data_IF_413499502465
#
_entry.id   IF_413499502465
#
_cell.length_a   1.000
_cell.length_b   1.000
_cell.length_c   1.000
_cell.angle_alpha   90.00
_cell.angle_beta   90.00
_cell.angle_gamma   90.00
#
_symmetry.space_group_name_H-M   'P 1'
#
loop_
_entity.id
_entity.type
_entity.pdbx_description
1 polymer ?
#
# COMPACT_ATOMS: atom_id res chain seq x y z
N UNK A 1 11.08 19.05 11.38
CA UNK A 1 11.20 18.29 10.27
C UNK A 1 9.82 18.93 8.83
N UNK A 2 9.80 19.30 7.79
CA UNK A 2 8.75 19.63 7.14
C UNK A 2 8.01 18.81 6.72
N UNK A 3 6.84 18.68 6.50
CA UNK A 3 5.64 17.43 6.03
C UNK A 3 6.58 17.76 4.72
N UNK A 4 6.52 16.32 3.88
CA UNK A 4 6.61 16.52 2.47
C UNK A 4 5.40 16.68 1.49
N UNK A 5 5.27 17.64 0.51
CA UNK A 5 4.33 18.08 -0.38
C UNK A 5 4.10 16.63 -0.94
N UNK A 6 2.74 17.22 -1.51
CA UNK A 6 1.69 15.47 -2.26
C UNK A 6 2.43 15.44 -3.71
N UNK A 7 3.14 16.10 -4.51
CA UNK A 7 3.85 15.81 -5.37
C UNK A 7 5.34 14.81 -5.31
N UNK A 8 6.09 15.36 -4.12
CA UNK A 8 6.96 14.15 -3.34
C UNK A 8 6.38 13.08 -3.17
N UNK A 9 5.20 13.06 -2.13
CA UNK A 9 4.86 12.28 -1.81
C UNK A 9 4.28 11.10 -2.66
N UNK A 10 3.65 12.03 -3.98
CA UNK A 10 3.14 10.94 -5.12
C UNK A 10 4.65 10.68 -5.88
N UNK A 11 5.41 11.39 -6.25
CA UNK A 11 6.40 10.47 -6.80
C UNK A 11 7.32 9.15 -6.38
N UNK A 12 7.43 9.93 -5.06
CA UNK A 12 7.71 8.73 -3.77
C UNK A 12 7.04 7.30 -4.09
N UNK A 13 5.71 7.29 -4.05
CA UNK A 13 4.44 6.35 -4.26
C UNK A 13 4.37 5.25 -5.46
N UNK A 14 4.81 6.36 -6.43
CA UNK A 14 4.77 5.69 -7.90
C UNK A 14 6.21 5.33 -7.93
N UNK A 15 7.48 5.16 -7.15
CA UNK A 15 9.00 5.09 -7.57
C UNK A 15 9.34 3.82 -6.96
N UNK A 16 8.24 3.78 -5.97
CA UNK A 16 7.85 2.34 -5.21
C UNK A 16 7.11 1.37 -5.72
N UNK A 17 5.88 1.97 -6.49
CA UNK A 17 5.14 1.26 -7.20
C UNK A 17 5.83 0.60 -7.96
N UNK A 18 6.79 1.58 -9.16
CA UNK A 18 7.32 0.91 -10.20
C UNK A 18 8.29 -0.08 -10.14
N UNK A 19 9.63 0.08 -8.93
CA UNK A 19 10.54 -0.89 -8.84
C UNK A 19 10.13 -1.78 -7.74
N UNK A 20 9.58 -1.60 -6.66
CA UNK A 20 9.17 -3.19 -6.05
C UNK A 20 8.28 -3.68 -6.36
N UNK A 21 7.23 -3.08 -6.42
CA UNK A 21 5.42 -3.95 -7.16
C UNK A 21 5.52 -4.27 -8.48
N UNK A 22 5.84 -3.33 -9.17
CA UNK A 22 5.96 -3.87 -10.66
C UNK A 22 7.42 -4.50 -10.96
N UNK A 23 8.25 -3.94 -10.19
CA UNK A 23 9.95 -4.40 -10.85
C UNK A 23 9.97 -5.94 -10.52
N UNK A 24 9.62 -5.73 -8.91
CA UNK A 24 9.99 -7.45 -8.51
C UNK A 24 9.03 -8.61 -8.99
N UNK A 25 7.71 -8.16 -9.72
CA UNK A 25 6.06 -8.71 -9.81
C UNK A 25 5.83 -9.24 -8.16
N UNK A 26 5.35 -8.39 -7.29
CA UNK A 26 5.34 -9.21 -6.32
C UNK A 26 3.96 -9.04 -6.33
N UNK A 27 3.53 -7.76 -7.48
CA UNK A 27 1.96 -8.56 -7.41
C UNK A 27 1.98 -8.26 -9.00
N UNK A 28 1.44 -9.48 -9.40
CA UNK A 28 0.83 -9.47 -11.23
C UNK A 28 0.12 -8.82 -11.88
N UNK A 29 -0.69 -8.17 -11.36
CA UNK A 29 -1.96 -7.46 -11.37
C UNK A 29 -1.69 -5.87 -12.00
N UNK A 30 -0.50 -5.51 -10.76
CA UNK A 30 -0.11 -3.94 -10.97
C UNK A 30 0.46 -3.45 -12.20
N UNK A 31 0.71 -4.11 -13.26
CA UNK A 31 1.71 -3.51 -13.80
C UNK A 31 0.53 -3.04 -14.78
N UNK A 32 -0.54 -3.82 -15.32
CA UNK A 32 -1.50 -3.32 -16.75
C UNK A 32 -2.65 -2.12 -16.12
N UNK A 33 -2.89 -1.98 -15.23
CA UNK A 33 -3.15 -1.05 -14.78
C UNK A 33 -2.48 0.61 -14.87
N UNK A 34 -1.24 0.15 -14.66
CA UNK A 34 -0.05 1.33 -13.85
C UNK A 34 0.22 1.69 -15.67
N UNK A 35 0.36 0.51 -16.82
CA UNK A 35 0.46 0.98 -18.06
C UNK A 35 -0.60 1.97 -18.97
N UNK A 36 -1.85 1.37 -18.53
CA UNK A 36 -2.57 2.67 -18.60
C UNK A 36 -3.26 3.62 -17.84
N UNK A 37 -2.59 4.15 -16.84
CA UNK A 37 -2.87 5.31 -15.83
C UNK A 37 -4.40 4.60 -15.72
N UNK A 38 -4.53 4.29 -15.11
CA UNK A 38 -5.73 3.30 -14.63
C UNK A 38 -6.00 3.03 -12.65
N UNK A 39 -4.11 3.68 -12.47
CA UNK A 39 -3.68 3.94 -10.71
C UNK A 39 -3.75 5.33 -10.36
N UNK A 40 -4.88 5.16 -9.19
CA UNK A 40 -4.94 6.97 -8.72
C UNK A 40 -4.01 7.03 -7.34
N UNK A 41 -3.46 7.49 -7.73
CA UNK A 41 -2.48 8.17 -5.84
C UNK A 41 -2.88 9.35 -5.43
N UNK A 42 -3.79 9.10 -4.42
CA UNK A 42 -4.56 10.52 -3.47
C UNK A 42 -3.30 10.55 -2.33
N UNK A 43 -3.15 11.61 -2.40
CA UNK A 43 -2.29 12.00 -0.95
C UNK A 43 -3.36 12.78 0.04
N UNK A 44 -3.70 12.29 1.45
CA UNK A 44 -4.23 12.65 2.00
C UNK A 44 -3.55 14.23 2.87
N UNK A 45 -3.79 15.29 3.55
CA UNK A 45 -3.59 16.17 4.25
C UNK A 45 -4.20 16.38 5.37
N UNK A 46 -4.87 15.24 5.78
CA UNK A 46 -5.87 15.09 7.61
C UNK A 46 -4.67 15.46 8.22
N UNK A 47 -5.13 16.25 9.05
CA UNK A 47 -4.28 16.19 10.45
C UNK A 47 -4.98 15.57 11.33
N UNK A 48 -6.19 14.60 11.29
CA UNK A 48 -6.78 14.42 12.52
C UNK A 48 -7.09 12.56 11.86
N UNK A 49 -7.92 11.35 11.98
CA UNK A 49 -8.63 10.40 11.56
C UNK A 49 -9.35 10.72 11.20
N UNK A 50 -10.52 12.01 11.75
CA UNK A 50 -11.81 12.05 11.07
C UNK A 50 -11.50 12.83 9.57
N UNK A 51 -10.77 13.25 9.55
CA UNK A 51 -10.46 14.16 7.92
C UNK A 51 -9.87 12.63 7.49
N UNK A 52 -8.95 12.21 7.47
CA UNK A 52 -8.61 10.94 6.55
C UNK A 52 -9.60 9.79 6.66
N UNK A 53 -10.30 9.61 7.36
CA UNK A 53 -11.65 9.04 6.77
C UNK A 53 -12.55 9.93 5.92
N UNK A 54 -12.81 11.08 6.17
CA UNK A 54 -13.64 11.19 5.18
C UNK A 54 -12.74 11.79 4.07
N UNK A 55 -11.50 11.78 3.48
CA UNK A 55 -10.77 11.36 2.07
C UNK A 55 -10.88 9.97 1.97
N UNK A 56 -10.49 8.85 2.89
CA UNK A 56 -11.19 7.49 2.17
C UNK A 56 -12.89 7.45 2.06
N UNK A 57 -13.71 8.13 2.57
CA UNK A 57 -15.11 8.24 1.82
C UNK A 57 -14.94 8.63 0.61
N UNK A 58 -14.40 10.00 0.42
CA UNK A 58 -14.79 10.31 -1.09
C UNK A 58 -13.86 9.41 -1.81
N UNK A 59 -12.27 8.89 -1.89
CA UNK A 59 -12.17 7.91 -2.84
C UNK A 59 -12.71 6.91 -2.96
N UNK A 60 -13.48 6.00 -1.73
CA UNK A 60 -14.60 5.10 -1.88
C UNK A 60 -15.28 5.54 -3.08
N UNK A 61 -16.07 6.66 -2.88
CA UNK A 61 -16.99 6.98 -3.87
C UNK A 61 -16.77 6.98 -5.11
N UNK A 62 -15.45 7.60 -5.61
CA UNK A 62 -14.87 7.98 -6.43
C UNK A 62 -15.32 6.60 -7.18
N UNK A 63 -14.37 5.89 -6.59
CA UNK A 63 -13.88 4.51 -6.85
C UNK A 63 -15.18 3.78 -7.54
N UNK A 64 -15.98 3.51 -6.38
CA UNK A 64 -17.26 2.96 -6.78
C UNK A 64 -18.23 3.80 -7.96
N UNK A 65 -18.53 5.28 -8.22
CA UNK A 65 -19.06 5.72 -8.77
C UNK A 65 -17.98 5.86 -10.61
N UNK A 66 -16.81 5.20 -10.60
CA UNK A 66 -16.31 5.49 -12.01
C UNK A 66 -16.31 4.40 -12.53
N UNK A 67 -16.13 3.83 -13.62
CA UNK A 67 -15.73 2.78 -14.21
C UNK A 67 -14.25 2.23 -14.18
N UNK A 68 -13.91 1.43 -14.63
CA UNK A 68 -12.82 0.43 -14.44
C UNK A 68 -11.78 0.51 -15.32
N UNK A 69 -12.37 1.09 -16.47
CA UNK A 69 -11.48 1.58 -17.46
C UNK A 69 -11.29 2.75 -17.49
N UNK A 70 -11.70 3.21 -16.65
CA UNK A 70 -11.52 4.92 -16.37
C UNK A 70 -10.83 5.43 -15.06
N UNK A 71 -11.00 4.59 -14.03
CA UNK A 71 -10.41 4.06 -12.71
C UNK A 71 -10.59 2.50 -12.10
N UNK A 72 -9.07 1.90 -12.11
CA UNK A 72 -8.77 0.66 -11.60
C UNK A 72 -8.38 0.46 -10.22
N UNK A 73 -8.40 1.20 -9.87
CA UNK A 73 -7.37 1.23 -8.25
C UNK A 73 -6.90 2.53 -7.70
N UNK A 74 -7.23 2.67 -6.63
CA UNK A 74 -6.60 4.09 -5.49
C UNK A 74 -5.71 3.68 -5.01
N UNK A 75 -4.75 4.47 -4.26
CA UNK A 75 -3.53 4.05 -3.73
C UNK A 75 -3.72 5.72 -2.61
N UNK A 76 -4.53 5.43 -1.28
CA UNK A 76 -4.64 6.62 -0.35
C UNK A 76 -3.52 6.73 0.21
N UNK A 77 -2.52 7.71 0.42
CA UNK A 77 -1.50 7.79 1.28
C UNK A 77 -1.82 8.93 2.06
N UNK A 78 -0.96 8.67 3.31
CA UNK A 78 -0.89 9.54 4.55
C UNK A 78 0.37 9.72 5.24
N UNK A 79 1.28 10.58 5.02
CA UNK A 79 2.58 11.03 4.63
C UNK A 79 2.78 11.46 6.53
N UNK A 80 1.90 11.37 7.19
CA UNK A 80 2.40 11.96 8.41
C UNK A 80 1.75 11.20 9.36
N UNK A 81 0.52 10.72 9.54
CA UNK A 81 -0.77 10.83 10.65
C UNK A 81 -0.11 9.16 11.15
N UNK A 82 -0.14 8.25 10.92
CA UNK A 82 -0.06 7.23 10.89
C UNK A 82 1.82 6.70 11.28
N UNK A 83 2.52 7.18 12.28
CA UNK A 83 3.52 7.26 12.46
C UNK A 83 4.29 5.81 13.01
N UNK A 84 3.30 5.06 13.39
CA UNK A 84 3.74 3.69 13.85
C UNK A 84 2.43 2.68 13.38
N UNK A 85 2.94 1.66 13.14
CA UNK A 85 2.52 0.60 12.40
C UNK A 85 1.30 -0.33 13.53
N UNK A 86 1.25 0.20 14.68
CA UNK A 86 0.54 -0.42 15.32
C UNK A 86 -1.17 0.58 15.86
N UNK A 87 -0.83 1.92 15.41
CA UNK A 87 -1.76 2.88 15.33
C UNK A 87 -2.50 2.65 14.11
N UNK A 88 -1.68 2.39 12.69
CA UNK A 88 -1.97 1.98 12.11
C UNK A 88 -3.03 1.06 11.64
N UNK A 89 -2.57 -0.23 11.99
CA UNK A 89 -3.48 -1.42 12.17
C UNK A 89 -4.51 -1.24 12.58
N UNK A 90 -5.07 -0.57 14.11
CA UNK A 90 -5.98 -0.36 14.63
C UNK A 90 -7.13 -0.07 14.18
N UNK A 91 -6.39 1.08 13.17
CA UNK A 91 -7.15 1.59 12.20
C UNK A 91 -8.13 1.22 11.08
N UNK A 92 -7.74 -0.09 10.65
CA UNK A 92 -7.75 -0.70 9.82
C UNK A 92 -9.55 -1.45 9.69
N UNK A 93 -10.09 -1.59 10.82
CA UNK A 93 -11.39 -1.65 11.45
C UNK A 93 -12.43 -1.06 10.97
N UNK A 94 -11.49 0.33 11.19
CA UNK A 94 -12.78 1.32 10.67
C UNK A 94 -12.95 1.78 9.45
N UNK A 95 -11.64 1.56 8.89
CA UNK A 95 -11.46 2.04 7.20
C UNK A 95 -12.28 0.89 6.49
N UNK A 96 -12.39 -0.63 7.32
CA UNK A 96 -13.30 -1.40 6.24
C UNK A 96 -14.71 -1.32 7.02
N UNK A 97 -15.17 -0.92 7.91
CA UNK A 97 -16.59 -0.37 8.28
C UNK A 97 -16.85 0.84 7.41
N UNK A 98 -16.09 1.77 7.13
CA UNK A 98 -16.31 2.95 5.86
C UNK A 98 -16.53 2.28 4.62
N UNK A 99 -16.17 1.42 4.43
CA UNK A 99 -16.13 0.33 3.07
C UNK A 99 -17.85 -0.05 2.73
N UNK A 100 -18.18 -0.73 4.05
CA UNK A 100 -19.58 -1.21 3.91
C UNK A 100 -20.31 0.14 4.72
N UNK A 101 -20.51 1.12 5.07
CA UNK A 101 -21.07 2.22 5.08
C UNK A 101 -21.52 3.16 3.84
N UNK A 102 -20.61 2.89 3.25
CA UNK A 102 -20.50 3.15 1.38
C UNK A 102 -21.29 2.17 0.72
N UNK A 103 -21.51 1.25 1.19
CA UNK A 103 -22.38 0.00 0.27
C UNK A 103 -21.46 -0.36 -0.66
N UNK A 104 -20.63 -0.87 -0.71
CA UNK A 104 -18.97 -1.21 -1.25
C UNK A 104 -18.63 -2.73 -0.84
N UNK A 105 -18.86 -3.14 0.16
CA UNK A 105 -18.84 -4.53 0.74
C UNK A 105 -18.99 -5.44 -0.28
N UNK A 106 -18.09 -6.20 -0.74
CA UNK A 106 -18.03 -7.61 -1.74
C UNK A 106 -17.45 -6.20 -2.97
N UNK A 107 -17.50 -5.46 -3.26
CA UNK A 107 -17.06 -4.32 -4.16
C UNK A 107 -15.76 -3.79 -4.43
N UNK A 108 -15.30 -3.35 -3.22
CA UNK A 108 -14.26 -2.53 -2.85
C UNK A 108 -13.24 -3.39 -1.94
N UNK A 109 -12.42 -3.67 -1.57
CA UNK A 109 -11.46 -3.96 -0.66
C UNK A 109 -10.52 -3.28 -0.43
N UNK A 110 -9.81 -3.31 0.92
CA UNK A 110 -8.88 -2.23 1.00
C UNK A 110 -7.62 -3.75 1.84
N UNK A 111 -6.07 -3.22 0.87
CA UNK A 111 -5.24 -3.57 1.26
C UNK A 111 -4.09 -3.19 2.28
N UNK A 112 -3.46 -2.99 3.03
CA UNK A 112 -2.93 -2.14 4.06
C UNK A 112 -1.38 -2.03 3.56
N UNK A 113 -0.41 -0.84 3.14
CA UNK A 113 1.11 -0.56 3.43
C UNK A 113 1.62 -0.02 4.19
N UNK A 114 2.72 -0.41 5.00
CA UNK A 114 2.82 0.97 5.86
C UNK A 114 4.58 0.62 6.38
N UNK A 115 5.01 1.44 6.40
CA UNK A 115 6.54 1.66 6.01
C UNK A 115 7.26 0.07 6.93
N UNK A 116 6.64 0.42 8.50
CA UNK A 116 7.14 -0.63 9.36
C UNK A 116 5.87 -2.03 9.35
N UNK A 117 5.24 -2.28 8.27
CA UNK A 117 4.19 -3.33 7.81
C UNK A 117 4.67 -4.45 8.60
N UNK A 118 4.46 -5.26 9.70
CA UNK A 118 4.92 -6.30 10.03
C UNK A 118 3.82 -7.85 10.04
N UNK A 119 4.10 -8.66 9.40
CA UNK A 119 3.19 -9.93 9.67
C UNK A 119 2.87 -10.61 11.14
N UNK A 120 1.88 -10.37 11.72
CA UNK A 120 2.00 -11.36 12.92
C UNK A 120 2.47 -13.21 12.77
N UNK A 121 3.49 -12.98 14.32
CA UNK A 121 4.15 -13.71 14.14
C UNK A 121 6.05 -13.45 13.24
N UNK A 122 6.21 -12.48 12.07
CA UNK A 122 7.41 -12.77 12.26
C UNK A 122 7.68 -11.81 13.06
N UNK A 123 9.57 -11.39 13.13
CA UNK A 123 10.55 -10.20 13.69
C UNK A 123 10.05 -9.24 12.91
N UNK A 124 10.28 -8.50 13.18
CA UNK A 124 10.52 -6.35 12.77
C UNK A 124 11.17 -6.30 11.83
N UNK A 125 12.11 -7.13 11.35
CA UNK A 125 13.25 -7.20 10.48
C UNK A 125 12.98 -8.37 9.51
N UNK A 126 12.16 -9.07 9.63
CA UNK A 126 12.27 -10.11 8.74
C UNK A 126 11.40 -9.96 7.11
N UNK A 127 12.60 -9.91 6.70
CA UNK A 127 12.45 -9.60 4.90
C UNK A 127 11.00 -9.93 4.49
N UNK A 128 10.54 -10.56 5.12
CA UNK A 128 9.31 -11.35 4.47
C UNK A 128 8.06 -9.82 4.28
N UNK A 129 8.12 -9.35 5.03
CA UNK A 129 7.48 -7.78 5.38
C UNK A 129 7.10 -6.79 4.46
N UNK A 130 8.25 -7.15 4.15
CA UNK A 130 8.71 -6.07 2.64
C UNK A 130 8.02 -6.30 1.37
N UNK A 131 7.30 -7.22 1.41
CA UNK A 131 5.99 -7.47 0.26
C UNK A 131 5.05 -6.19 0.50
N UNK A 132 4.45 -6.00 1.78
CA UNK A 132 3.44 -4.55 2.60
C UNK A 132 4.19 -3.37 2.65
N UNK A 133 5.44 -3.84 2.71
CA UNK A 133 6.33 -2.17 3.03
C UNK A 133 6.07 -1.43 1.75
N UNK A 134 5.72 0.05 2.30
CA UNK A 134 5.85 1.27 1.20
C UNK A 134 6.61 1.94 1.87
N UNK A 135 6.83 3.62 1.35
CA UNK A 135 7.15 4.58 1.77
C UNK A 135 6.67 5.09 2.55
N UNK A 136 4.95 5.40 2.63
CA UNK A 136 4.30 6.11 3.63
C UNK A 136 3.07 4.66 3.78
N UNK A 137 2.28 5.28 5.08
CA UNK A 137 1.00 4.64 4.96
C UNK A 137 0.33 4.55 4.36
N UNK A 138 -0.27 3.49 4.08
CA UNK A 138 -0.91 3.94 2.52
C UNK A 138 -1.94 2.79 2.51
N UNK A 139 -3.24 3.00 1.99
CA UNK A 139 -4.50 2.47 1.93
C UNK A 139 -4.93 1.93 0.56
N UNK A 140 -4.60 0.77 0.14
CA UNK A 140 -4.63 0.41 -1.21
C UNK A 140 -6.35 0.11 -1.47
N UNK A 141 -7.15 0.64 -1.98
CA UNK A 141 -8.55 0.54 -2.23
C UNK A 141 -8.36 -0.57 -3.91
N UNK A 142 -9.23 -2.04 -3.64
CA UNK A 142 -8.90 -2.38 -4.48
C UNK A 142 -9.94 -3.08 -4.99
N UNK A 143 -10.73 -3.40 -6.57
CA UNK A 143 -12.06 -3.24 -6.84
C UNK A 143 -11.91 -5.31 -7.04
N UNK A 144 -12.73 -6.09 -5.71
CA UNK A 144 -13.01 -7.31 -5.95
C UNK A 144 -13.12 -8.08 -7.45
N UNK A 145 -14.13 -7.61 -8.34
CA UNK A 145 -13.77 -7.92 -9.86
C UNK A 145 -12.85 -8.08 -10.17
N UNK A 146 -11.82 -6.84 -9.95
CA UNK A 146 -10.41 -7.20 -10.67
C UNK A 146 -9.54 -7.94 -9.99
N UNK A 147 -9.58 -8.56 -8.72
CA UNK A 147 -8.81 -9.59 -8.11
C UNK A 147 -9.37 -11.22 -8.44
N UNK A 148 -10.91 -10.96 -8.26
CA UNK A 148 -11.33 -12.28 -8.54
C UNK A 148 -11.04 -12.67 -10.12
N UNK A 149 -10.91 -11.84 -11.43
CA UNK A 149 -10.30 -11.91 -12.82
C UNK A 149 -8.94 -12.23 -12.59
N UNK A 150 -8.33 -11.98 -11.81
CA UNK A 150 -6.63 -11.59 -11.28
C UNK A 150 -6.24 -13.12 -11.20
N UNK A 151 -7.44 -14.06 -9.88
CA UNK A 151 -7.20 -15.10 -9.52
C UNK A 151 -7.89 -16.25 -10.37
N UNK A 152 -8.50 -16.04 -11.22
CA UNK A 152 -8.94 -16.79 -13.00
C UNK A 152 -7.49 -17.16 -13.68
N UNK A 153 -7.02 -15.97 -13.81
CA UNK A 153 -5.76 -16.24 -14.63
C UNK A 153 -4.70 -16.84 -13.79
N UNK A 154 -4.28 -16.75 -12.20
CA UNK A 154 -3.37 -17.48 -11.47
C UNK A 154 -4.16 -17.91 -10.63
N UNK A 155 -4.83 -19.26 -11.18
CA UNK A 155 -5.24 -20.14 -9.97
C UNK A 155 -5.29 -20.30 -7.89
N UNK A 156 -3.72 -20.19 -8.39
CA UNK A 156 -2.57 -20.49 -7.16
C UNK A 156 -2.24 -19.21 -6.36
N UNK A 157 -3.29 -18.05 -5.53
CA UNK A 157 -2.86 -17.01 -4.92
C UNK A 157 -2.01 -17.25 -3.95
N UNK A 158 -1.82 -18.88 -3.46
CA UNK A 158 -0.78 -18.64 -2.05
C UNK A 158 0.56 -18.96 -3.12
N UNK A 159 0.81 -19.53 -3.93
CA UNK A 159 2.14 -19.47 -5.00
C UNK A 159 2.43 -18.56 -5.02
N UNK A 160 2.07 -17.19 -5.42
CA UNK A 160 2.50 -15.76 -5.50
C UNK A 160 2.48 -15.50 -4.22
N UNK A 161 2.09 -15.38 -3.21
CA UNK A 161 3.39 -15.43 -1.95
C UNK A 161 3.96 -15.54 -1.59
N UNK A 162 3.91 -17.17 -1.50
CA UNK A 162 5.39 -17.94 -1.57
C UNK A 162 6.31 -17.92 -2.55
N UNK A 163 6.13 -17.34 -3.72
CA UNK A 163 7.41 -16.96 -4.23
C UNK A 163 7.63 -15.23 -4.60
N UNK A 164 7.01 -14.48 -3.51
CA UNK A 164 7.02 -13.19 -2.86
C UNK A 164 8.37 -13.26 -2.03
N UNK A 165 8.08 -14.15 -0.60
CA UNK A 165 8.94 -14.10 0.19
C UNK A 165 10.26 -15.05 0.05
N UNK A 166 9.91 -16.08 -1.09
CA UNK A 166 11.51 -16.54 -2.01
C UNK A 166 12.21 -15.84 -2.41
N UNK A 167 11.55 -14.62 -3.05
CA UNK A 167 12.42 -14.05 -4.02
C UNK A 167 12.86 -12.62 -3.18
N UNK A 168 12.52 -12.37 -1.83
CA UNK A 168 13.06 -11.46 -1.15
C UNK A 168 13.59 -12.01 0.00
N UNK A 169 13.70 -13.45 0.29
CA UNK A 169 14.61 -13.92 0.78
C UNK A 169 16.12 -14.21 0.56
N UNK A 170 16.11 -14.97 -1.07
CA UNK A 170 16.97 -14.78 -1.85
C UNK A 170 17.69 -13.12 -2.24
N UNK A 171 17.03 -12.36 -2.01
CA UNK A 171 17.48 -10.72 -2.09
C UNK A 171 18.16 -10.52 -1.10
N UNK A 172 17.43 -10.69 0.47
CA UNK A 172 18.20 -10.00 1.43
C UNK A 172 17.97 -8.49 1.46
N UNK A 173 18.07 -7.88 2.58
CA UNK A 173 18.19 -6.02 3.02
C UNK A 173 19.01 -5.53 1.81
N UNK A 174 20.10 -6.00 1.63
CA UNK A 174 21.22 -5.43 0.69
C UNK A 174 20.63 -5.28 -0.55
N UNK A 175 19.60 -6.18 -1.13
CA UNK A 175 19.03 -6.17 -2.50
C UNK A 175 18.02 -5.60 -2.77
N UNK A 176 16.87 -5.59 -1.46
CA UNK A 176 16.35 -4.64 -1.19
C UNK A 176 16.46 -2.73 -1.50
N UNK A 177 17.78 -2.67 -0.38
CA UNK A 177 18.21 -1.26 -0.71
C UNK A 177 18.95 -0.89 -2.17
N UNK A 178 19.15 -1.93 -2.62
CA UNK A 178 19.86 -0.98 -4.14
C UNK A 178 18.68 -0.70 -5.35
N UNK A 179 17.69 -1.32 -4.75
CA UNK A 179 16.17 -0.52 -5.31
C UNK A 179 16.13 0.91 -5.23
N UNK A 180 16.58 1.59 -3.93
CA UNK A 180 16.82 2.80 -4.39
C UNK A 180 15.29 3.63 -3.98
N UNK A 181 14.35 2.84 -3.22
CA UNK A 181 13.00 3.32 -3.09
C UNK A 181 13.26 4.27 -1.88
N UNK A 182 12.42 5.74 -2.42
CA UNK A 182 12.81 6.70 -1.27
C UNK A 182 11.68 6.09 -0.15
N UNK A 183 12.51 6.45 1.52
CA UNK A 183 11.72 6.23 2.50
C UNK A 183 11.24 7.59 2.80
N UNK A 184 10.23 7.09 3.75
CA UNK A 184 9.41 8.56 4.67
C UNK A 184 10.37 9.11 5.25
N UNK A 185 10.90 10.41 5.23
CA UNK A 185 11.55 11.06 6.47
C UNK A 185 11.29 11.77 7.31
N UNK A 186 9.79 11.16 7.89
CA UNK A 186 9.61 10.47 9.50
C UNK A 186 9.62 8.99 9.82
N UNK A 187 10.56 8.78 9.01
CA UNK A 187 11.13 6.83 9.33
C UNK A 187 11.31 7.28 11.37
N UNK A 188 10.60 7.07 11.63
CA UNK A 188 11.04 7.12 13.25
C UNK A 188 12.26 5.88 13.86
N UNK A 189 13.20 6.21 13.17
CA UNK A 189 14.27 5.01 13.16
C UNK A 189 14.75 4.17 14.39
N UNK A 190 14.44 3.20 14.35
CA UNK A 190 15.47 2.56 15.33
C UNK A 190 16.76 3.08 15.45
N UNK A 191 17.27 4.06 16.60
CA UNK A 191 18.30 4.50 16.80
C UNK A 191 19.04 3.16 16.80
N UNK A 192 20.21 3.44 15.83
CA UNK A 192 21.61 2.46 16.35
C UNK A 192 21.65 2.57 17.30
N UNK A 193 21.69 1.20 18.35
CA UNK A 193 22.00 1.35 19.70
C UNK A 193 23.72 1.34 19.39
N UNK A 194 24.32 2.25 19.52
CA UNK A 194 25.80 2.26 19.39
C UNK A 194 26.60 1.42 20.82
N UNK A 195 26.74 0.51 20.60
CA UNK A 195 27.44 -0.10 21.52
C UNK A 195 29.24 0.86 21.83
#
# INVERSE_FOLDING_TARGET
MTTPDSATVTDHTRQWLEKAVIGLNLCPFAKAPHVKNLVRISVSQARHLDGFLEDLDRELQLLGNTPADELETTLLVHPTLFPDFDTFNQMLDIADATVVDNGLEGIVQIAPFHPDFQFEGTDSDDIGNYTNRSPYPTLHLIREDSIAKAAQAFPDASAIFERNIALLEKMGHEGWDKLDIPRCPFDHGKTKASE
#
